data_IF_078140714778
#
_entry.id   IF_078140714778
#
_cell.length_a   1.000
_cell.length_b   1.000
_cell.length_c   1.000
_cell.angle_alpha   90.00
_cell.angle_beta   90.00
_cell.angle_gamma   90.00
#
_symmetry.space_group_name_H-M   'P 1'
#
loop_
_entity.id
_entity.type
_entity.pdbx_description
1 polymer ?
#
# COMPACT_ATOMS: atom_id res chain seq x y z
N UNK A 1 -2.45 -17.53 -3.20
CA UNK A 1 -1.23 -17.53 -4.08
C UNK A 1 -0.71 -16.14 -5.12
N UNK A 2 0.34 -16.05 -4.80
CA UNK A 2 0.98 -14.47 -5.19
C UNK A 2 0.75 -14.76 -6.95
N UNK A 3 0.13 -14.28 -7.43
CA UNK A 3 0.19 -13.91 -9.19
C UNK A 3 1.59 -13.44 -9.63
N UNK A 4 1.68 -14.77 -10.44
CA UNK A 4 2.86 -15.06 -11.27
C UNK A 4 3.22 -13.39 -12.33
N UNK A 5 1.91 -12.72 -12.75
CA UNK A 5 2.54 -11.69 -13.73
C UNK A 5 2.25 -10.04 -12.65
N UNK A 6 2.29 -10.52 -11.45
CA UNK A 6 2.05 -9.49 -10.96
C UNK A 6 3.56 -8.11 -10.54
N UNK A 7 4.04 -7.55 -10.87
CA UNK A 7 5.35 -6.87 -10.93
C UNK A 7 5.74 -5.99 -9.71
N UNK A 8 4.93 -5.78 -8.35
CA UNK A 8 4.85 -5.63 -7.40
C UNK A 8 4.83 -6.80 -6.18
N UNK A 9 4.98 -7.65 -6.51
CA UNK A 9 4.58 -9.03 -6.00
C UNK A 9 5.19 -9.73 -5.90
N UNK A 10 6.27 -10.45 -7.26
CA UNK A 10 6.99 -11.22 -7.75
C UNK A 10 8.78 -10.76 -8.52
N UNK A 11 9.47 -11.07 -8.11
CA UNK A 11 11.12 -10.29 -8.75
C UNK A 11 11.13 -11.19 -10.03
N UNK A 12 10.74 -11.71 -10.87
CA UNK A 12 10.36 -12.36 -11.86
C UNK A 12 9.59 -11.34 -12.78
N UNK A 13 8.38 -10.99 -12.25
CA UNK A 13 7.15 -10.04 -12.70
C UNK A 13 7.71 -8.98 -13.08
N UNK A 14 8.69 -8.86 -12.22
CA UNK A 14 9.00 -7.05 -11.89
C UNK A 14 9.98 -6.46 -13.68
N UNK A 15 10.82 -7.59 -13.56
CA UNK A 15 11.00 -7.08 -15.11
C UNK A 15 10.27 -7.37 -16.51
N UNK A 16 9.37 -8.26 -16.51
CA UNK A 16 8.47 -8.31 -17.50
C UNK A 16 7.28 -8.20 -17.55
N UNK A 17 6.82 -7.54 -17.01
CA UNK A 17 5.25 -7.01 -16.86
C UNK A 17 5.27 -5.39 -16.02
N UNK A 18 4.17 -4.79 -17.11
CA UNK A 18 3.92 -3.13 -16.80
C UNK A 18 3.03 -3.31 -15.72
N UNK A 19 2.33 -2.40 -15.09
CA UNK A 19 1.77 -1.59 -13.95
C UNK A 19 1.20 -0.30 -14.33
N UNK A 20 0.36 0.28 -14.15
CA UNK A 20 -0.21 1.34 -14.36
C UNK A 20 -0.87 1.67 -13.05
N UNK A 21 -0.65 3.14 -12.42
CA UNK A 21 -1.12 3.91 -11.29
C UNK A 21 -2.29 4.74 -12.32
N UNK A 22 -3.29 4.74 -11.81
CA UNK A 22 -4.53 5.72 -11.46
C UNK A 22 -4.90 6.72 -10.40
N UNK A 23 -4.32 7.85 -10.72
CA UNK A 23 -4.74 9.11 -9.51
C UNK A 23 -6.02 9.20 -9.44
N UNK A 24 -6.36 8.60 -8.21
CA UNK A 24 -8.09 9.03 -8.46
C UNK A 24 -8.73 8.94 -7.12
N UNK A 25 -8.04 9.25 -6.02
CA UNK A 25 -8.01 9.00 -4.91
C UNK A 25 -7.14 9.96 -3.90
N UNK A 26 -7.44 11.73 -4.70
CA UNK A 26 -7.07 12.65 -3.54
C UNK A 26 -7.37 12.79 -2.05
N UNK A 27 -8.21 12.41 -1.37
CA UNK A 27 -8.41 12.11 -0.08
C UNK A 27 -7.92 11.22 0.66
N UNK A 28 -7.53 11.73 2.13
CA UNK A 28 -6.82 10.61 3.03
C UNK A 28 -7.73 10.78 4.47
N UNK A 29 -7.82 9.40 4.90
CA UNK A 29 -8.55 9.66 6.92
C UNK A 29 -7.31 9.36 7.42
N UNK A 30 -6.26 8.86 7.25
CA UNK A 30 -4.95 9.39 8.13
C UNK A 30 -4.09 10.54 8.05
N UNK A 31 -2.73 10.78 9.02
CA UNK A 31 -2.26 11.37 8.83
C UNK A 31 -0.62 11.32 9.18
N UNK A 32 0.08 10.12 8.28
CA UNK A 32 0.86 9.91 8.14
C UNK A 32 2.04 11.04 8.90
N UNK A 33 3.26 11.27 9.74
CA UNK A 33 3.78 12.11 10.36
C UNK A 33 4.88 12.02 9.37
N UNK A 34 5.39 11.52 8.64
CA UNK A 34 6.43 11.32 6.70
C UNK A 34 5.50 11.93 6.01
N UNK A 35 4.12 11.87 5.59
CA UNK A 35 3.48 12.04 4.37
C UNK A 35 3.14 13.89 4.65
N UNK A 36 3.85 14.31 3.51
CA UNK A 36 3.73 16.24 2.78
C UNK A 36 2.65 15.92 2.21
N UNK A 37 1.52 16.06 2.10
CA UNK A 37 -0.16 16.52 1.61
C UNK A 37 0.06 17.40 0.26
N UNK A 38 1.30 17.70 0.35
CA UNK A 38 1.68 18.99 -1.12
C UNK A 38 2.17 17.76 -2.44
N UNK A 39 2.17 16.22 -2.07
CA UNK A 39 2.98 15.68 -2.83
C UNK A 39 2.28 14.19 -2.95
N UNK A 40 2.18 13.33 -3.48
CA UNK A 40 1.60 12.24 -3.93
C UNK A 40 2.00 10.97 -2.30
N UNK A 41 0.86 10.12 -2.32
CA UNK A 41 1.61 9.35 -1.02
C UNK A 41 2.75 8.81 -0.83
N UNK A 42 3.25 9.20 0.33
CA UNK A 42 4.78 8.97 0.27
C UNK A 42 5.05 6.84 0.63
N UNK A 43 4.12 6.14 0.61
CA UNK A 43 4.33 5.32 0.62
C UNK A 43 4.33 4.25 -0.67
N UNK A 44 4.04 5.08 -1.86
CA UNK A 44 4.08 4.64 -3.40
C UNK A 44 4.74 5.30 -4.14
N UNK A 45 4.95 6.56 -3.48
CA UNK A 45 5.82 7.79 -4.93
C UNK A 45 7.36 8.42 -3.81
N UNK A 46 7.70 8.83 -5.46
CA UNK A 46 9.13 9.23 -5.30
C UNK A 46 8.46 10.44 -4.60
N UNK A 47 9.73 11.15 -3.50
CA UNK A 47 9.80 12.65 -3.12
C UNK A 47 9.62 13.60 -4.31
N UNK A 48 8.64 14.85 -3.64
CA UNK A 48 8.27 15.63 -4.72
C UNK A 48 7.64 15.24 -5.72
N UNK A 49 6.67 14.05 -6.30
CA UNK A 49 5.96 13.54 -7.07
C UNK A 49 4.58 14.31 -6.84
N UNK A 50 3.84 14.74 -7.89
CA UNK A 50 2.12 15.50 -7.42
C UNK A 50 1.95 14.39 -8.80
N UNK A 51 0.65 13.93 -8.83
CA UNK A 51 0.13 13.46 -10.10
C UNK A 51 -1.53 14.64 -9.55
N UNK A 52 -1.89 14.99 -11.68
CA UNK A 52 -2.85 15.52 -11.61
C UNK A 52 -3.82 14.36 -11.30
N UNK A 53 -5.03 14.55 -10.61
CA UNK A 53 -6.59 13.49 -10.39
C UNK A 53 -6.70 13.89 -11.37
N UNK A 54 -7.61 12.39 -12.07
CA UNK A 54 -8.48 11.94 -12.82
C UNK A 54 -9.72 11.50 -12.30
N UNK A 55 -10.65 12.06 -13.20
CA UNK A 55 -11.89 10.89 -13.28
C UNK A 55 -11.70 9.80 -13.49
N UNK A 56 -12.93 8.76 -13.13
CA UNK A 56 -13.05 7.37 -13.32
C UNK A 56 -12.58 6.96 -15.21
N UNK A 57 -13.49 8.01 -15.57
CA UNK A 57 -14.01 7.62 -17.29
C UNK A 57 -12.57 7.84 -17.92
N UNK A 58 -11.51 8.82 -17.32
CA UNK A 58 -10.21 9.16 -18.06
C UNK A 58 -9.50 8.65 -17.26
N UNK A 59 -9.82 7.91 -16.28
CA UNK A 59 -8.78 6.68 -15.47
C UNK A 59 -9.09 5.04 -16.62
N UNK A 60 -9.98 4.84 -17.25
CA UNK A 60 -10.11 4.10 -18.07
C UNK A 60 -9.70 4.91 -19.19
N UNK A 61 -9.70 5.41 -20.20
CA UNK A 61 -9.46 5.59 -21.35
C UNK A 61 -7.61 6.12 -20.98
N UNK A 62 -6.90 6.09 -19.76
CA UNK A 62 -5.55 6.08 -19.59
C UNK A 62 -5.35 4.65 -20.04
N UNK A 63 -5.90 3.49 -18.86
CA UNK A 63 -5.77 2.15 -19.07
C UNK A 63 -5.42 1.96 -20.72
N UNK A 64 -7.08 2.20 -20.94
CA UNK A 64 -7.38 1.84 -22.81
C UNK A 64 -5.63 2.15 -23.81
N UNK A 65 -5.46 3.18 -23.59
CA UNK A 65 -4.07 3.59 -24.27
C UNK A 65 -3.23 3.09 -23.75
N UNK A 66 -2.35 2.83 -22.63
CA UNK A 66 -1.65 2.29 -22.02
C UNK A 66 -1.70 0.80 -22.36
N UNK A 67 -2.36 -0.48 -22.56
CA UNK A 67 -2.62 -1.26 -23.48
C UNK A 67 -2.42 -1.46 -24.70
N UNK A 68 -2.77 -0.46 -25.50
CA UNK A 68 -2.51 -0.30 -26.97
C UNK A 68 -0.68 0.24 -26.77
N UNK A 69 -0.61 0.64 -26.39
CA UNK A 69 0.89 1.02 -26.33
C UNK A 69 2.21 0.09 -25.86
N UNK A 70 2.07 -0.66 -24.46
CA UNK A 70 2.47 -1.82 -24.01
C UNK A 70 1.87 -2.87 -23.84
N UNK A 71 1.78 -3.96 -24.74
CA UNK A 71 1.47 -4.99 -24.58
C UNK A 71 1.96 -5.98 -23.62
N UNK A 72 2.97 -5.34 -22.57
CA UNK A 72 3.50 -6.40 -21.09
C UNK A 72 3.00 -5.53 -20.11
N UNK A 73 1.59 -4.69 -20.10
CA UNK A 73 0.60 -4.12 -19.16
C UNK A 73 -0.42 -5.45 -18.43
N UNK A 74 -0.03 -5.79 -17.78
CA UNK A 74 -1.05 -7.02 -16.51
C UNK A 74 -1.53 -6.07 -15.26
N UNK A 75 -1.18 -5.04 -14.99
CA UNK A 75 -2.14 -4.83 -13.53
C UNK A 75 -2.28 -3.11 -13.77
N UNK A 76 -3.61 -2.87 -13.16
CA UNK A 76 -4.28 -1.36 -12.98
C UNK A 76 -4.20 -1.38 -11.77
N UNK A 77 -3.58 -0.23 -10.63
CA UNK A 77 -3.78 -0.15 -9.55
C UNK A 77 -4.29 1.43 -9.33
N UNK A 78 -4.81 1.51 -8.21
CA UNK A 78 -5.02 2.67 -7.44
C UNK A 78 -4.10 2.76 -6.23
N UNK A 79 -3.48 3.97 -6.21
CA UNK A 79 -2.16 4.00 -4.92
C UNK A 79 -2.39 5.20 -4.69
N UNK A 80 -3.05 6.40 -4.98
CA UNK A 80 -3.31 7.71 -4.31
C UNK A 80 -3.75 8.91 -5.32
N UNK A 81 -3.80 10.05 -5.33
CA UNK A 81 -2.55 10.42 -4.11
C UNK A 81 -2.66 10.44 -2.68
N UNK A 82 -3.61 10.13 -2.61
CA UNK A 82 -3.78 9.75 -0.97
C UNK A 82 -4.56 8.09 -0.65
N UNK A 83 -5.71 8.37 -0.21
CA UNK A 83 -5.85 7.17 0.33
C UNK A 83 -7.05 6.79 -0.52
N UNK A 84 -6.98 5.37 -1.26
CA UNK A 84 -8.13 4.81 -2.45
C UNK A 84 -9.36 4.72 -1.56
N UNK A 85 -9.68 3.91 -0.50
CA UNK A 85 -10.53 3.70 0.18
C UNK A 85 -11.55 5.04 0.80
N UNK A 86 -10.75 6.23 0.98
CA UNK A 86 -11.57 7.13 1.57
C UNK A 86 -11.93 8.09 0.14
N UNK A 87 -11.93 7.42 -1.19
CA UNK A 87 -12.61 8.35 -2.07
C UNK A 87 -13.43 7.51 -2.91
N UNK A 88 -14.48 7.02 -3.42
CA UNK A 88 -15.89 7.04 -4.18
C UNK A 88 -14.86 6.57 -5.35
N UNK A 89 -14.24 7.36 -6.09
CA UNK A 89 -13.93 7.85 -7.67
C UNK A 89 -13.03 5.76 -7.36
N UNK A 90 -12.16 5.81 -6.37
CA UNK A 90 -11.67 4.15 -6.49
C UNK A 90 -12.35 3.30 -6.95
N UNK A 91 -13.50 3.09 -6.13
CA UNK A 91 -14.44 1.87 -6.44
C UNK A 91 -15.02 1.79 -8.04
N UNK A 92 -15.56 2.76 -8.43
CA UNK A 92 -16.23 3.29 -9.36
C UNK A 92 -15.08 3.26 -10.47
N UNK A 93 -13.93 3.70 -10.35
CA UNK A 93 -12.64 3.36 -11.34
C UNK A 93 -12.50 1.64 -11.55
N UNK A 94 -12.53 1.14 -10.49
CA UNK A 94 -12.09 -0.28 -10.69
C UNK A 94 -13.36 -1.51 -11.05
N UNK A 95 -14.71 -0.71 -10.88
CA UNK A 95 -15.83 -1.25 -11.78
C UNK A 95 -15.79 -1.24 -13.08
N UNK A 96 -15.34 0.15 -13.46
CA UNK A 96 -15.33 0.68 -14.71
C UNK A 96 -14.16 -0.40 -15.74
N UNK A 97 -12.82 -0.58 -15.16
CA UNK A 97 -11.64 -1.19 -15.64
C UNK A 97 -12.16 -2.96 -15.80
N UNK A 98 -12.78 -2.98 -14.06
CA UNK A 98 -13.11 -4.70 -14.50
C UNK A 98 -13.95 -5.19 -15.84
N UNK A 99 -14.73 -4.70 -15.94
CA UNK A 99 -16.13 -4.55 -16.90
C UNK A 99 -15.23 -4.48 -17.96
N UNK A 100 -14.23 -3.52 -18.27
CA UNK A 100 -13.75 -3.73 -19.70
C UNK A 100 -12.88 -4.53 -19.90
N UNK A 101 -11.97 -4.71 -19.05
CA UNK A 101 -10.89 -5.53 -19.23
C UNK A 101 -10.27 -6.69 -18.39
N UNK A 102 -11.77 -7.59 -18.28
CA UNK A 102 -11.36 -8.46 -16.90
C UNK A 102 -10.74 -9.60 -17.05
N UNK A 103 -9.40 -9.64 -17.44
CA UNK A 103 -8.10 -10.09 -17.47
C UNK A 103 -6.86 -9.46 -16.93
N UNK A 104 -7.48 -7.86 -16.83
CA UNK A 104 -6.41 -6.98 -15.99
C UNK A 104 -6.32 -7.24 -14.72
N UNK A 105 -4.99 -7.60 -13.87
CA UNK A 105 -5.00 -7.78 -12.31
C UNK A 105 -5.37 -6.19 -11.93
N UNK A 106 -6.40 -6.40 -11.28
CA UNK A 106 -6.70 -4.91 -10.05
C UNK A 106 -5.85 -4.91 -8.72
N UNK A 107 -5.11 -3.46 -8.56
CA UNK A 107 -4.31 -3.62 -7.30
C UNK A 107 -4.76 -2.60 -6.73
N UNK A 108 -4.76 -2.66 -5.32
CA UNK A 108 -5.09 -1.64 -4.60
C UNK A 108 -4.24 -1.45 -3.19
N UNK A 109 -3.40 0.07 -3.15
CA UNK A 109 -2.70 0.25 -2.07
C UNK A 109 -3.11 1.08 -1.00
N UNK A 110 -3.39 0.67 0.43
CA UNK A 110 -4.24 1.06 1.50
C UNK A 110 -3.80 1.33 2.74
N UNK A 111 -3.81 2.00 3.56
CA UNK A 111 -3.74 2.30 4.81
C UNK A 111 -4.13 1.13 6.10
N UNK A 112 -5.53 0.67 5.14
CA UNK A 112 -6.43 -0.47 6.23
C UNK A 112 -7.48 0.00 7.26
N UNK A 113 -7.54 1.21 7.49
CA UNK A 113 -8.19 1.68 8.44
C UNK A 113 -10.08 1.33 7.86
N UNK A 114 -10.38 1.20 6.56
CA UNK A 114 -11.92 0.98 6.58
C UNK A 114 -11.71 -0.21 5.84
N UNK A 115 -10.90 -1.08 5.41
CA UNK A 115 -10.48 -2.04 4.67
C UNK A 115 -11.70 -3.20 5.13
N UNK A 116 -11.88 -3.84 5.98
CA UNK A 116 -12.78 -4.92 6.37
C UNK A 116 -14.05 -4.82 5.96
N UNK A 117 -14.85 -3.31 5.69
CA UNK A 117 -15.76 -2.44 5.51
C UNK A 117 -15.76 -2.91 3.68
N UNK A 118 -14.59 -2.35 3.34
CA UNK A 118 -14.44 -1.81 1.95
C UNK A 118 -14.57 -3.32 1.04
N UNK A 119 -14.95 -4.75 1.77
CA UNK A 119 -13.42 -5.83 1.44
C UNK A 119 -14.98 -6.12 0.35
N UNK A 120 -16.05 -6.41 1.14
CA UNK A 120 -17.43 -7.16 0.07
C UNK A 120 -17.54 -6.12 -2.03
N UNK A 121 -17.22 -4.79 -1.78
CA UNK A 121 -17.07 -3.79 -2.70
C UNK A 121 -15.64 -4.06 -3.89
N UNK A 122 -15.04 -4.72 -2.98
CA UNK A 122 -13.52 -4.70 -3.64
C UNK A 122 -13.57 -5.72 -4.37
N UNK A 123 -14.17 -7.14 -3.93
CA UNK A 123 -14.65 -8.41 -4.31
C UNK A 123 -15.14 -7.81 -5.50
N UNK A 124 -16.09 -7.27 -5.47
CA UNK A 124 -17.09 -7.26 -6.26
C UNK A 124 -16.51 -6.75 -7.86
N UNK A 125 -15.79 -5.74 -7.44
CA UNK A 125 -14.45 -4.90 -8.47
C UNK A 125 -13.36 -5.69 -9.22
N UNK A 126 -14.04 -6.87 -8.56
CA UNK A 126 -12.46 -7.59 -9.34
C UNK A 126 -11.26 -7.56 -8.99
N UNK A 127 -11.13 -6.59 -7.66
CA UNK A 127 -9.58 -6.43 -7.02
C UNK A 127 -8.90 -8.05 -6.83
N UNK A 128 -7.46 -8.41 -7.00
CA UNK A 128 -7.30 -9.98 -6.70
C UNK A 128 -6.03 -9.43 -5.92
N UNK A 129 -5.30 -8.25 -5.65
CA UNK A 129 -4.07 -7.93 -4.77
C UNK A 129 -3.93 -6.88 -4.29
N UNK A 130 -4.18 -6.99 -3.09
CA UNK A 130 -4.06 -5.62 -1.79
C UNK A 130 -2.36 -5.47 -1.69
N UNK A 131 -2.27 -4.05 -1.20
CA UNK A 131 -0.84 -3.81 -0.28
C UNK A 131 -1.78 -2.73 0.96
N UNK A 132 -0.78 -3.05 2.01
CA UNK A 132 -1.61 -2.57 3.08
C UNK A 132 -0.33 -2.16 3.68
N UNK A 133 -0.63 -0.71 4.24
CA UNK A 133 0.95 0.07 4.64
C UNK A 133 0.68 -0.02 6.28
N UNK A 134 1.23 -1.23 7.50
CA UNK A 134 2.06 -1.42 8.66
C UNK A 134 2.74 -1.24 8.90
N UNK A 135 2.87 0.39 9.86
CA UNK A 135 4.19 0.57 10.40
C UNK A 135 4.71 0.32 11.93
N UNK A 136 3.74 -0.01 12.67
CA UNK A 136 3.30 -0.57 14.24
C UNK A 136 2.40 -1.53 14.43
N UNK A 137 2.75 -1.99 15.13
CA UNK A 137 1.15 -2.56 16.11
C UNK A 137 1.21 -2.07 17.45
N UNK A 138 2.16 -1.20 17.90
CA UNK A 138 2.35 -0.36 19.28
C UNK A 138 1.22 0.60 19.23
N UNK A 139 0.45 0.89 20.10
CA UNK A 139 -0.14 1.93 20.36
C UNK A 139 0.71 3.54 20.90
N UNK A 140 1.60 2.59 21.16
CA UNK A 140 2.81 4.24 22.00
C UNK A 140 3.30 4.42 20.87
N UNK A 141 3.70 3.34 19.53
CA UNK A 141 4.35 3.49 18.63
C UNK A 141 3.88 4.37 17.42
N UNK A 142 2.27 4.57 16.95
CA UNK A 142 1.21 4.33 16.68
C UNK A 142 1.01 6.23 16.72
N UNK A 143 1.26 6.65 17.58
CA UNK A 143 1.23 8.09 18.51
C UNK A 143 2.30 9.07 17.87
N UNK A 144 3.57 8.23 17.93
CA UNK A 144 4.55 8.96 16.69
C UNK A 144 4.56 8.53 15.79
N UNK A 145 3.94 7.70 14.93
CA UNK A 145 4.21 7.48 13.70
C UNK A 145 2.86 8.02 13.02
N UNK A 146 1.61 8.48 13.56
CA UNK A 146 0.48 8.85 12.75
C UNK A 146 0.36 10.31 13.49
N UNK A 147 -0.29 11.25 13.16
CA UNK A 147 -0.54 12.62 13.69
C UNK A 147 -1.86 12.44 13.76
N UNK A 148 -2.49 12.19 13.06
CA UNK A 148 -4.55 11.73 13.14
C UNK A 148 -4.91 10.31 12.70
N UNK A 149 -5.61 9.91 12.57
CA UNK A 149 -6.50 8.78 12.07
C UNK A 149 -7.71 9.50 12.54
N UNK A 150 -8.41 9.25 11.48
CA UNK A 150 -9.98 9.14 11.45
C UNK A 150 -10.77 10.82 11.88
N UNK A 151 -9.25 11.94 11.47
CA UNK A 151 -9.29 13.27 12.45
C UNK A 151 -8.71 13.39 14.08
N UNK A 152 -8.87 11.69 14.58
CA UNK A 152 -8.54 11.98 16.03
C UNK A 152 -6.69 11.81 16.47
N UNK A 153 -5.78 12.29 17.67
CA UNK A 153 -4.93 11.82 17.70
C UNK A 153 -4.38 11.03 18.90
N UNK A 154 -5.91 10.70 19.50
CA UNK A 154 -5.90 10.17 20.47
C UNK A 154 -5.33 8.64 20.59
N UNK A 155 -5.13 8.34 21.81
CA UNK A 155 -4.68 6.42 22.00
C UNK A 155 -5.83 5.77 21.32
N UNK A 156 -6.85 5.82 21.59
CA UNK A 156 -8.08 4.65 21.60
C UNK A 156 -8.61 5.38 19.64
N UNK A 157 -7.85 6.13 19.04
CA UNK A 157 -8.48 6.20 17.77
C UNK A 157 -6.79 5.05 17.07
N UNK A 158 -5.92 5.44 17.57
CA UNK A 158 -4.56 5.00 17.21
C UNK A 158 -5.03 3.13 17.43
N UNK A 159 -6.01 2.94 18.46
CA UNK A 159 -5.65 1.17 18.87
C UNK A 159 -6.86 0.88 18.22
N UNK A 160 -7.79 1.91 17.77
CA UNK A 160 -8.88 1.13 16.52
C UNK A 160 -8.25 1.04 15.25
N UNK A 161 -7.15 1.87 14.73
CA UNK A 161 -6.62 1.96 13.93
C UNK A 161 -6.03 0.83 13.35
N UNK A 162 -5.14 0.42 14.21
CA UNK A 162 -4.33 -0.97 14.35
C UNK A 162 -5.31 -2.13 14.76
N UNK A 163 -5.69 -2.09 15.34
CA UNK A 163 -7.28 -3.17 15.32
C UNK A 163 -7.82 -3.71 13.61
N UNK A 164 -7.90 -2.15 12.91
CA UNK A 164 -9.42 -2.34 11.92
C UNK A 164 -8.28 -2.94 10.99
N UNK A 165 -6.85 -2.30 10.70
CA UNK A 165 -5.32 -2.97 10.31
C UNK A 165 -5.69 -4.72 10.12
N UNK A 166 -5.73 -4.84 11.36
CA UNK A 166 -5.37 -6.34 11.72
C UNK A 166 -6.23 -7.20 10.98
N UNK A 167 -7.72 -6.73 11.38
CA UNK A 167 -8.86 -7.79 10.82
C UNK A 167 -9.10 -7.27 9.21
N UNK A 168 -8.75 -6.05 8.50
CA UNK A 168 -8.59 -6.11 7.29
C UNK A 168 -7.94 -6.89 6.68
N UNK A 169 -6.29 -6.91 7.10
CA UNK A 169 -5.70 -7.93 6.48
C UNK A 169 -6.41 -9.35 5.99
N UNK A 170 -6.77 -10.11 7.77
CA UNK A 170 -7.03 -11.32 7.81
C UNK A 170 -8.19 -11.50 6.78
N UNK A 171 -9.04 -10.56 7.33
CA UNK A 171 -10.47 -11.39 6.37
C UNK A 171 -10.03 -10.84 4.34
N UNK A 172 -9.43 -10.05 4.20
CA UNK A 172 -8.64 -10.05 2.59
C UNK A 172 -8.07 -11.61 2.39
N UNK A 173 -7.17 -11.73 3.29
CA UNK A 173 -6.43 -12.92 3.17
C UNK A 173 -7.40 -14.30 2.87
N UNK A 174 -8.45 -14.23 3.74
CA UNK A 174 -9.60 -15.27 3.69
C UNK A 174 -10.30 -15.59 2.62
N UNK A 175 -10.73 -13.69 2.41
CA UNK A 175 -11.51 -13.96 0.98
C UNK A 175 -10.55 -14.22 -0.07
N UNK A 176 -9.36 -14.89 -0.23
CA UNK A 176 -8.41 -15.19 -1.12
C UNK A 176 -7.60 -14.26 -2.06
N UNK A 177 -7.74 -12.75 -1.45
CA UNK A 177 -6.59 -11.59 -2.03
C UNK A 177 -5.52 -11.97 -1.91
N UNK A 178 -4.52 -11.54 -2.78
CA UNK A 178 -3.25 -11.31 -2.20
C UNK A 178 -2.85 -10.64 -1.75
N UNK A 179 -2.35 -10.71 -0.63
CA UNK A 179 -2.10 -9.59 0.65
C UNK A 179 -0.53 -9.16 0.86
N UNK A 180 -0.17 -7.78 0.24
CA UNK A 180 1.45 -7.33 0.75
C UNK A 180 1.17 -6.41 1.98
N UNK A 181 2.15 -6.75 2.82
CA UNK A 181 2.15 -5.77 3.28
C UNK A 181 3.39 -4.75 3.23
N UNK A 182 3.45 -3.29 3.59
CA UNK A 182 4.12 -2.36 3.08
C UNK A 182 4.75 -1.66 4.46
N UNK A 183 5.65 -1.80 4.94
CA UNK A 183 6.02 -1.23 6.33
C UNK A 183 7.26 -0.24 6.18
N UNK A 184 7.03 1.45 6.44
CA UNK A 184 8.26 2.13 6.50
C UNK A 184 9.22 2.25 7.61
N UNK A 185 10.35 2.05 7.14
CA UNK A 185 11.47 1.67 8.26
C UNK A 185 11.47 3.14 8.78
N UNK A 186 11.34 3.29 10.18
CA UNK A 186 11.61 5.06 10.69
C UNK A 186 12.67 4.69 12.16
N UNK A 187 13.69 5.08 11.84
CA UNK A 187 15.07 4.52 12.74
C UNK A 187 14.32 5.41 14.02
N UNK A 188 14.44 4.68 15.41
CA UNK A 188 14.57 5.08 16.37
C UNK A 188 13.08 5.22 17.08
N UNK A 189 12.22 4.34 16.13
CA UNK A 189 10.91 4.49 16.17
C UNK A 189 10.01 2.73 16.33
N UNK A 190 10.43 2.28 15.17
CA UNK A 190 9.89 0.80 14.68
C UNK A 190 10.38 0.07 14.74
N UNK A 191 11.87 0.37 14.35
CA UNK A 191 12.57 -0.65 14.03
C UNK A 191 12.87 -1.90 14.74
N UNK A 192 12.65 -1.98 15.97
CA UNK A 192 12.44 -3.03 17.07
C UNK A 192 11.47 -3.79 16.69
N UNK A 193 10.06 -3.10 16.10
CA UNK A 193 8.78 -4.30 15.47
C UNK A 193 8.86 -4.59 14.80
N UNK A 194 10.00 -4.87 13.60
CA UNK A 194 9.77 -5.20 11.98
C UNK A 194 9.21 -6.96 12.03
N UNK A 195 10.40 -7.38 13.03
CA UNK A 195 9.96 -8.55 12.92
C UNK A 195 8.39 -9.14 13.99
N UNK A 196 8.13 -8.68 14.69
CA UNK A 196 6.85 -8.92 14.98
C UNK A 196 5.79 -8.69 14.07
N UNK A 197 5.75 -7.76 13.41
CA UNK A 197 5.37 -7.36 12.34
C UNK A 197 4.77 -8.15 11.03
N UNK A 198 6.46 -8.93 10.95
CA UNK A 198 6.43 -9.77 9.68
C UNK A 198 6.07 -11.12 10.27
N UNK A 199 6.31 -11.96 11.29
CA UNK A 199 5.79 -12.83 12.28
C UNK A 199 3.80 -12.57 12.04
N UNK A 200 3.38 -11.38 12.78
CA UNK A 200 2.04 -11.19 12.75
C UNK A 200 1.29 -11.42 11.00
N UNK A 201 2.12 -10.74 10.10
CA UNK A 201 1.79 -10.78 8.64
C UNK A 201 1.87 -11.88 8.15
N UNK A 202 2.18 -13.14 8.39
CA UNK A 202 2.63 -14.21 7.95
C UNK A 202 1.21 -14.91 8.67
N UNK A 203 1.04 -14.81 9.86
CA UNK A 203 0.05 -15.49 10.58
C UNK A 203 -1.75 -14.95 9.71
N UNK A 204 -1.69 -13.87 9.63
CA UNK A 204 -2.79 -13.05 8.68
C UNK A 204 -2.80 -13.64 7.51
N UNK A 205 -2.16 -14.60 6.84
CA UNK A 205 -2.35 -14.70 5.59
C UNK A 205 -1.64 -13.84 4.57
N UNK A 206 -0.81 -12.81 5.13
CA UNK A 206 -0.05 -11.96 4.31
C UNK A 206 0.88 -12.89 3.33
N UNK A 207 0.89 -12.62 2.30
CA UNK A 207 1.85 -13.74 1.09
C UNK A 207 3.50 -12.72 0.74
N UNK A 208 3.55 -11.46 1.42
CA UNK A 208 4.66 -11.20 1.32
C UNK A 208 4.94 -9.59 1.72
N UNK A 209 6.19 -9.44 2.41
CA UNK A 209 6.42 -8.13 3.10
C UNK A 209 7.62 -7.30 2.17
N UNK A 210 7.14 -6.15 2.40
CA UNK A 210 7.90 -5.06 1.68
C UNK A 210 8.76 -3.99 2.82
N UNK A 211 9.86 -3.89 3.11
CA UNK A 211 10.29 -2.97 4.02
C UNK A 211 10.98 -1.37 3.03
N UNK A 212 10.42 -0.64 3.47
CA UNK A 212 10.93 0.55 2.56
C UNK A 212 11.21 1.42 3.19
N UNK A 213 12.73 2.44 3.01
CA UNK A 213 13.15 3.18 3.86
C UNK A 213 12.23 4.15 4.09
N UNK A 214 12.43 5.19 4.85
CA UNK A 214 11.32 6.50 5.49
C UNK A 214 12.38 7.51 4.02
N UNK A 215 11.42 8.09 3.84
CA UNK A 215 12.02 9.66 3.37
C UNK A 215 11.54 10.36 3.94
N UNK A 216 12.61 11.21 4.53
CA UNK A 216 12.16 12.33 5.68
C UNK A 216 11.71 13.52 5.39
N UNK A 217 10.51 13.91 5.54
CA UNK A 217 9.68 14.89 5.01
C UNK A 217 8.58 15.26 6.25
N UNK A 218 8.00 15.85 6.32
CA UNK A 218 7.02 16.21 7.27
C UNK A 218 7.11 16.55 8.70
N UNK A 219 6.78 15.87 9.55
CA UNK A 219 7.58 15.93 11.02
C UNK A 219 8.53 14.89 11.43
N UNK A 220 8.75 14.18 10.07
CA UNK A 220 10.18 13.39 10.21
C UNK A 220 11.37 14.03 9.34
N UNK A 221 11.21 15.36 8.79
CA UNK A 221 12.29 16.15 7.61
C UNK A 221 13.32 16.25 8.89
N UNK A 222 13.58 15.87 9.86
CA UNK A 222 15.56 15.91 10.59
C UNK A 222 15.80 14.67 10.63
N UNK A 223 14.97 13.17 10.52
CA UNK A 223 15.35 11.92 11.31
C UNK A 223 16.07 11.90 9.93
N UNK A 224 17.22 10.76 10.06
CA UNK A 224 17.99 9.82 9.30
C UNK A 224 17.09 9.05 8.53
N UNK A 225 16.99 8.72 7.63
CA UNK A 225 16.76 7.07 6.41
C UNK A 225 17.35 6.16 7.26
N UNK A 226 16.66 5.14 7.11
CA UNK A 226 17.76 3.81 7.82
C UNK A 226 19.11 3.55 6.94
N UNK A 227 20.01 3.18 7.09
CA UNK A 227 20.83 2.54 6.26
C UNK A 227 20.88 1.67 5.55
N UNK A 228 21.41 1.65 4.43
CA UNK A 228 21.09 -0.14 3.97
C UNK A 228 21.76 -1.28 4.60
N UNK A 229 23.07 -1.09 5.20
CA UNK A 229 23.25 -2.32 6.13
C UNK A 229 21.92 -2.36 7.03
N UNK A 230 21.29 -1.67 7.99
CA UNK A 230 20.01 -1.79 8.75
C UNK A 230 18.81 -2.14 8.07
N UNK A 231 18.62 -1.89 6.74
CA UNK A 231 17.60 -2.80 5.94
C UNK A 231 17.61 -4.07 5.16
N UNK A 232 19.28 -4.07 5.13
CA UNK A 232 19.40 -5.87 4.85
C UNK A 232 18.94 -6.39 6.60
N UNK A 233 20.00 -6.16 7.49
CA UNK A 233 19.49 -6.99 8.57
C UNK A 233 17.67 -7.16 8.92
N UNK A 234 17.21 -5.74 9.00
CA UNK A 234 16.12 -5.94 9.14
C UNK A 234 15.11 -7.03 8.44
N UNK A 235 15.40 -6.77 6.42
CA UNK A 235 15.31 -7.99 5.69
C UNK A 235 14.79 -9.44 6.45
N UNK A 236 16.55 -9.50 6.50
CA UNK A 236 16.90 -10.56 7.04
C UNK A 236 16.17 -11.48 8.20
N UNK A 237 15.97 -10.91 9.50
CA UNK A 237 15.12 -11.03 10.44
C UNK A 237 13.81 -11.36 9.62
N UNK A 238 12.96 -10.65 8.97
CA UNK A 238 11.50 -10.68 8.47
C UNK A 238 11.03 -11.92 7.60
N UNK A 239 12.57 -12.09 7.01
CA UNK A 239 12.45 -13.18 5.91
C UNK A 239 12.14 -14.30 6.43
N UNK A 240 12.79 -15.00 7.76
CA UNK A 240 12.48 -16.17 8.64
C UNK A 240 10.74 -15.92 8.82
N UNK A 241 10.01 -15.09 8.67
CA UNK A 241 8.49 -15.34 9.07
C UNK A 241 7.69 -15.10 7.73
N UNK A 242 8.27 -14.90 6.74
CA UNK A 242 7.25 -13.89 5.55
C UNK A 242 8.34 -13.73 4.37
N UNK A 243 7.81 -14.06 3.16
CA UNK A 243 9.15 -13.66 2.09
C UNK A 243 9.11 -12.05 1.78
N UNK A 244 10.46 -11.58 1.58
CA UNK A 244 10.57 -10.36 1.39
C UNK A 244 10.66 -10.11 -0.29
N UNK A 245 9.81 -8.44 -0.76
CA UNK A 245 9.61 -8.06 -1.85
C UNK A 245 11.07 -7.08 -1.84
N UNK A 246 12.22 -7.02 -2.72
CA UNK A 246 12.67 -5.61 -2.54
C UNK A 246 13.28 -5.10 -3.70
N UNK A 247 12.65 -5.22 -4.82
CA UNK A 247 12.24 -4.65 -5.66
C UNK A 247 11.74 -3.06 -5.94
N UNK A 248 11.06 -3.03 -5.11
CA UNK A 248 10.58 -1.51 -5.09
C UNK A 248 11.20 -0.62 -4.94
N UNK A 249 10.88 0.41 -6.32
CA UNK A 249 11.26 1.70 -6.28
C UNK A 249 10.58 2.99 -6.39
N UNK A 250 9.50 2.80 -5.65
CA UNK A 250 8.52 4.28 -5.59
C UNK A 250 8.54 4.47 -7.50
N UNK A 251 7.42 3.53 -7.91
CA UNK A 251 7.40 3.45 -9.46
C UNK A 251 6.48 4.88 -10.07
N UNK A 252 6.55 5.97 -8.99
CA UNK A 252 5.63 7.18 -9.51
C UNK A 252 7.07 8.54 -9.41
#
# INVERSE_FOLDING_TARGET
MIPAEHPCFSAQAHFRYGRIHLPVAPRCNIRCGYCDRRYDCANESRPGVTSEVISPEAALDRVERALRLDSRLRVAGVAGPGEPLANPATLETLRLIHARFPRLLLCLSTNGLVLSDALPELLDCGVSTLTVTVNTRSVVCAGHVYRTVGGSADAGAMAAFLSAQQEGVAKAAEAGLTVKINTVVIPGFNTGEIEEIACWAARAGAAVMNLMPLIPQASFRDNEPPSQALLDALRARARVHIPQFTHCRQCR
#
